data_IF_158001950780
#
_entry.id   IF_158001950780
#
_cell.length_a   1.000
_cell.length_b   1.000
_cell.length_c   1.000
_cell.angle_alpha   90.00
_cell.angle_beta   90.00
_cell.angle_gamma   90.00
#
_symmetry.space_group_name_H-M   'P 1'
#
loop_
_entity.id
_entity.type
_entity.pdbx_description
1 polymer ?
#
# COMPACT_ATOMS: atom_id res chain seq x y z
N UNK A 1 -6.96 6.84 -2.31
CA UNK A 1 -7.01 6.56 -3.46
C UNK A 1 -7.48 7.03 -4.87
N UNK A 2 -7.30 7.92 -5.58
CA UNK A 2 -7.91 8.88 -6.37
C UNK A 2 -8.46 8.18 -8.06
N UNK A 3 -9.90 8.59 -8.15
CA UNK A 3 -9.91 7.79 -9.23
C UNK A 3 -10.61 8.75 -10.16
N UNK A 4 -11.11 8.31 -11.28
CA UNK A 4 -11.77 9.15 -11.78
C UNK A 4 -13.38 8.76 -12.23
N UNK A 5 -14.73 9.35 -12.88
CA UNK A 5 -15.54 8.30 -12.69
C UNK A 5 -15.78 8.55 -14.16
N UNK A 6 -16.07 7.50 -14.95
CA UNK A 6 -16.08 7.12 -16.32
C UNK A 6 -17.61 7.20 -16.85
N UNK A 7 -18.45 7.20 -15.80
CA UNK A 7 -20.42 6.87 -15.74
C UNK A 7 -20.57 7.32 -14.60
N UNK A 8 -21.92 8.50 -14.54
CA UNK A 8 -22.54 8.65 -13.22
C UNK A 8 -23.13 7.43 -12.40
N UNK A 9 -22.97 7.66 -11.33
CA UNK A 9 -22.59 7.05 -9.92
C UNK A 9 -23.50 7.69 -9.15
N UNK A 10 -25.28 6.65 -8.95
CA UNK A 10 -26.18 7.06 -8.28
C UNK A 10 -25.76 7.52 -6.53
N UNK A 11 -26.35 7.49 -5.64
CA UNK A 11 -26.23 6.96 -4.23
C UNK A 11 -26.58 5.45 -3.89
N UNK A 12 -25.47 4.93 -3.58
CA UNK A 12 -24.97 3.46 -2.97
C UNK A 12 -25.58 3.37 -1.59
N UNK A 13 -26.34 3.04 -1.50
CA UNK A 13 -26.26 2.52 0.00
C UNK A 13 -25.47 1.72 0.31
N UNK A 14 -24.54 1.19 1.50
CA UNK A 14 -23.45 0.60 1.68
C UNK A 14 -23.71 0.11 3.16
N UNK A 15 -24.33 0.77 3.91
CA UNK A 15 -24.47 0.63 5.40
C UNK A 15 -25.90 1.60 5.99
N UNK A 16 -26.26 1.18 6.68
CA UNK A 16 -27.27 2.14 7.50
C UNK A 16 -26.92 3.58 7.60
N UNK A 17 -25.52 3.92 7.81
CA UNK A 17 -25.25 5.16 8.04
C UNK A 17 -23.83 5.40 6.96
N UNK A 18 -23.52 4.75 6.03
CA UNK A 18 -22.40 4.88 4.72
C UNK A 18 -22.68 4.90 3.27
N UNK A 19 -23.00 6.25 2.59
CA UNK A 19 -23.61 6.19 1.60
C UNK A 19 -22.49 6.78 0.43
N UNK A 20 -22.42 5.93 -0.59
CA UNK A 20 -21.20 6.67 -1.31
C UNK A 20 -21.88 6.97 -2.38
N UNK A 21 -21.49 8.46 -3.06
CA UNK A 21 -22.05 9.45 -3.91
C UNK A 21 -22.68 10.44 -3.52
N UNK A 22 -23.71 10.99 -4.66
CA UNK A 22 -23.42 10.74 -5.61
C UNK A 22 -22.55 11.53 -6.27
N UNK A 23 -22.47 10.69 -7.64
CA UNK A 23 -20.75 10.98 -8.48
C UNK A 23 -21.45 11.74 -9.97
N UNK A 24 -20.98 12.37 -10.56
CA UNK A 24 -20.85 12.31 -12.16
C UNK A 24 -20.14 12.02 -12.24
N UNK A 25 -20.10 11.36 -14.02
CA UNK A 25 -19.07 11.54 -14.85
C UNK A 25 -17.95 12.39 -15.31
N UNK A 26 -16.60 11.89 -15.08
CA UNK A 26 -15.65 13.40 -15.13
C UNK A 26 -15.42 13.59 -13.72
N UNK A 27 -15.78 13.49 -12.53
CA UNK A 27 -15.68 13.86 -11.44
C UNK A 27 -14.30 12.98 -10.80
N UNK A 28 -13.42 13.65 -9.83
CA UNK A 28 -12.26 13.12 -9.46
C UNK A 28 -13.01 12.95 -8.06
N UNK A 29 -12.40 12.34 -7.41
CA UNK A 29 -12.92 11.68 -5.71
C UNK A 29 -11.54 11.00 -5.45
N UNK A 30 -11.43 10.95 -3.98
CA UNK A 30 -10.43 10.22 -3.71
C UNK A 30 -10.94 9.69 -2.28
N UNK A 31 -11.03 8.51 -2.58
CA UNK A 31 -11.89 7.27 -1.76
C UNK A 31 -11.29 6.19 -1.26
N UNK A 32 -11.09 5.61 0.25
CA UNK A 32 -10.92 4.37 0.80
C UNK A 32 -10.34 3.65 -0.82
N UNK A 33 -9.50 2.86 -0.76
CA UNK A 33 -9.30 1.93 -1.51
C UNK A 33 -9.71 0.49 -1.73
N UNK A 34 -10.86 0.58 -1.37
CA UNK A 34 -12.09 -0.73 -1.18
C UNK A 34 -13.02 -0.42 -2.05
N UNK A 35 -13.71 1.06 -1.49
CA UNK A 35 -14.72 1.90 -2.43
C UNK A 35 -14.22 1.93 -3.87
N UNK A 36 -13.15 2.29 -4.34
CA UNK A 36 -12.30 2.89 -5.35
C UNK A 36 -12.52 1.43 -6.02
N UNK A 37 -12.07 0.43 -5.74
CA UNK A 37 -12.19 -0.88 -6.52
C UNK A 37 -13.08 -1.38 -6.62
N UNK A 38 -14.10 -1.42 -5.80
CA UNK A 38 -15.61 -1.52 -6.74
C UNK A 38 -15.93 -0.89 -7.30
N UNK A 39 -16.18 0.24 -7.44
CA UNK A 39 -16.46 1.06 -8.53
C UNK A 39 -15.77 1.01 -10.10
N UNK A 40 -14.49 0.65 -9.67
CA UNK A 40 -13.39 0.50 -10.87
C UNK A 40 -13.99 -0.85 -11.73
N UNK A 41 -13.87 -2.02 -10.95
CA UNK A 41 -14.16 -3.54 -11.39
C UNK A 41 -15.29 -3.25 -11.86
N UNK A 42 -16.89 -2.55 -11.80
CA UNK A 42 -17.71 -2.00 -11.91
C UNK A 42 -17.65 -1.26 -13.29
N UNK A 43 -16.41 -1.23 -14.09
CA UNK A 43 -16.13 -0.35 -14.68
C UNK A 43 -17.10 1.53 -14.64
N UNK A 44 -16.91 1.76 -13.34
CA UNK A 44 -17.97 2.98 -13.02
C UNK A 44 -16.92 4.00 -12.70
N UNK A 45 -15.57 3.84 -12.47
CA UNK A 45 -14.22 4.86 -12.49
C UNK A 45 -13.31 3.90 -13.50
N UNK A 46 -12.06 4.67 -13.12
CA UNK A 46 -10.66 4.64 -13.48
C UNK A 46 -9.79 4.96 -12.27
N UNK A 47 -8.58 4.21 -11.57
CA UNK A 47 -7.77 4.97 -10.81
C UNK A 47 -6.92 5.91 -11.70
N UNK A 48 -6.78 6.80 -11.31
CA UNK A 48 -5.75 7.90 -11.61
C UNK A 48 -4.39 7.75 -11.70
N UNK A 49 -3.93 6.98 -10.51
CA UNK A 49 -2.68 7.09 -10.05
C UNK A 49 -2.12 5.70 -9.83
N UNK A 50 -2.95 4.89 -10.39
CA UNK A 50 -2.70 3.46 -10.35
C UNK A 50 -1.41 2.95 -11.46
N UNK A 51 -0.32 2.83 -11.26
CA UNK A 51 0.77 2.48 -12.26
C UNK A 51 0.92 0.91 -11.88
N UNK A 52 1.03 -0.41 -12.64
CA UNK A 52 1.30 -1.79 -11.54
C UNK A 52 2.89 -1.64 -11.76
N UNK A 53 3.28 -2.19 -10.49
CA UNK A 53 4.39 -2.03 -10.00
C UNK A 53 5.63 -3.29 -10.76
N UNK A 54 6.41 -2.72 -11.41
CA UNK A 54 7.16 -3.59 -12.41
C UNK A 54 8.11 -4.46 -11.33
N UNK A 55 9.37 -5.50 -11.70
CA UNK A 55 10.47 -6.06 -10.39
C UNK A 55 11.64 -5.02 -10.75
N UNK A 56 11.34 -4.07 -12.15
CA UNK A 56 12.46 -2.82 -11.94
C UNK A 56 12.58 -1.63 -10.91
N UNK A 57 10.97 -1.50 -10.03
CA UNK A 57 10.82 -0.56 -9.25
C UNK A 57 10.95 -1.16 -8.38
N UNK A 58 10.91 -2.42 -7.59
CA UNK A 58 11.18 -2.91 -6.81
C UNK A 58 12.94 -2.98 -6.23
N UNK A 59 13.23 -3.16 -7.60
CA UNK A 59 15.38 -3.15 -7.64
C UNK A 59 15.33 -1.46 -7.06
N UNK A 60 14.91 -0.29 -7.67
CA UNK A 60 14.86 0.78 -7.72
C UNK A 60 14.37 1.17 -5.82
N UNK A 61 13.62 0.67 -4.90
CA UNK A 61 13.03 0.80 -4.10
C UNK A 61 13.89 0.23 -2.99
N UNK A 62 14.54 -1.25 -3.58
CA UNK A 62 15.51 -1.67 -2.56
C UNK A 62 17.07 -1.32 -2.37
N UNK A 63 17.95 -0.86 -4.08
CA UNK A 63 18.47 0.27 -4.35
C UNK A 63 19.02 1.42 -3.02
N UNK A 64 17.57 1.98 -3.59
CA UNK A 64 17.39 3.48 -2.33
C UNK A 64 17.63 3.34 -0.49
N UNK A 65 17.12 1.96 -0.56
CA UNK A 65 16.70 1.45 1.10
C UNK A 65 17.91 1.12 1.54
N UNK A 66 18.92 0.20 1.13
CA UNK A 66 20.16 -0.50 1.45
C UNK A 66 21.17 0.59 2.04
N UNK A 67 21.76 1.65 1.40
CA UNK A 67 22.84 2.17 1.94
C UNK A 67 22.28 3.20 3.11
N UNK A 68 21.30 3.71 3.45
CA UNK A 68 20.63 4.43 4.03
C UNK A 68 20.04 3.86 5.61
N UNK A 69 19.93 4.44 6.63
CA UNK A 69 19.69 4.05 7.92
C UNK A 69 18.25 3.89 8.04
N UNK A 70 17.54 5.13 7.88
CA UNK A 70 16.40 5.76 7.58
C UNK A 70 15.67 4.97 6.72
N UNK A 71 14.12 5.21 6.40
CA UNK A 71 13.37 4.91 5.78
C UNK A 71 13.42 5.61 4.62
N UNK A 72 13.29 5.29 3.11
CA UNK A 72 13.29 6.13 2.40
C UNK A 72 11.82 6.50 1.93
N UNK A 73 11.54 7.68 0.99
CA UNK A 73 10.16 7.65 0.82
C UNK A 73 9.46 6.83 0.14
N UNK A 74 8.60 5.93 0.17
CA UNK A 74 7.60 5.48 -0.70
C UNK A 74 6.55 5.70 -1.47
N UNK A 75 5.79 5.09 -2.48
CA UNK A 75 4.07 5.59 -2.69
C UNK A 75 3.28 4.97 -1.19
N UNK A 76 2.25 6.12 -0.69
CA UNK A 76 1.90 5.74 0.08
C UNK A 76 0.71 4.45 -0.17
N UNK A 77 0.39 3.99 -1.30
CA UNK A 77 -0.30 3.10 -1.79
C UNK A 77 0.66 1.84 -2.46
N UNK A 78 1.73 2.07 -1.91
CA UNK A 78 2.79 0.77 -2.41
C UNK A 78 2.09 -0.43 -2.51
N UNK A 79 1.74 -0.94 -0.76
CA UNK A 79 1.40 -2.34 -0.86
C UNK A 79 0.01 -2.87 -1.51
N UNK A 80 -0.53 -1.55 -1.74
CA UNK A 80 -2.15 -1.90 -2.76
C UNK A 80 -1.65 -2.28 -3.96
N UNK A 81 -0.66 -1.34 -4.40
CA UNK A 81 -0.43 -1.58 -5.93
C UNK A 81 0.32 -2.60 -6.02
N UNK A 82 1.41 -3.15 -5.25
CA UNK A 82 2.16 -4.52 -5.59
C UNK A 82 0.56 -5.75 -5.15
N UNK A 83 0.03 -5.79 -4.60
CA UNK A 83 -0.57 -6.24 -4.28
C UNK A 83 -1.83 -6.67 -5.36
N UNK A 84 -2.27 -6.06 -5.88
CA UNK A 84 -3.25 -5.69 -7.08
C UNK A 84 -2.02 -6.46 -8.28
N UNK A 85 -1.09 -5.97 -8.98
CA UNK A 85 -0.52 -6.26 -9.68
C UNK A 85 -0.30 -7.95 -9.93
N UNK A 86 0.10 -8.17 -8.53
CA UNK A 86 0.56 -9.71 -8.13
C UNK A 86 -0.73 -10.66 -7.99
N UNK A 87 -1.82 -9.96 -8.10
CA UNK A 87 -2.89 -10.73 -7.71
C UNK A 87 -3.76 -10.47 -9.79
N UNK A 88 -3.39 -9.74 -10.19
CA UNK A 88 -3.42 -9.77 -11.61
C UNK A 88 -2.61 -10.75 -13.04
N UNK A 89 -1.65 -10.52 -12.50
CA UNK A 89 -0.55 -11.69 -13.15
C UNK A 89 -0.63 -12.80 -12.41
N UNK A 90 -1.69 -13.33 -11.78
CA UNK A 90 -1.51 -14.54 -10.96
C UNK A 90 -3.12 -14.78 -11.76
N UNK A 91 -3.63 -14.20 -11.75
CA UNK A 91 -5.17 -14.39 -12.54
C UNK A 91 -5.40 -14.81 -14.13
N UNK A 92 -3.93 -13.70 -14.45
CA UNK A 92 -3.78 -13.88 -16.01
C UNK A 92 -3.47 -15.64 -16.19
N UNK A 93 -1.81 -15.76 -15.55
CA UNK A 93 -1.39 -16.99 -15.49
C UNK A 93 -2.01 -18.15 -15.54
N UNK A 94 -3.50 -18.11 -14.25
CA UNK A 94 -4.05 -18.97 -14.16
C UNK A 94 -5.29 -19.35 -15.36
N UNK A 95 -5.78 -18.30 -16.45
CA UNK A 95 -6.20 -18.21 -17.50
C UNK A 95 -5.60 -18.66 -18.65
N UNK A 96 -4.02 -18.24 -19.02
CA UNK A 96 -3.27 -18.60 -19.93
C UNK A 96 -1.89 -18.71 -19.10
N UNK A 97 -1.86 -19.99 -18.90
CA UNK A 97 -0.09 -20.42 -18.14
C UNK A 97 0.93 -19.88 -19.28
N UNK A 98 1.79 -19.49 -18.81
CA UNK A 98 2.43 -18.90 -19.35
C UNK A 98 3.95 -19.54 -18.47
N UNK A 99 5.02 -19.65 -18.99
CA UNK A 99 6.15 -19.62 -17.83
C UNK A 99 7.03 -18.35 -17.43
N UNK A 100 6.75 -17.33 -18.61
CA UNK A 100 7.83 -16.16 -18.26
C UNK A 100 6.83 -15.34 -17.38
N UNK A 101 5.61 -15.26 -17.28
CA UNK A 101 4.75 -14.98 -16.10
C UNK A 101 4.85 -15.33 -14.64
N UNK A 102 5.07 -17.09 -14.56
CA UNK A 102 5.31 -17.31 -13.60
C UNK A 102 6.34 -16.82 -13.00
N UNK A 103 7.63 -16.85 -13.74
CA UNK A 103 9.10 -16.68 -13.46
C UNK A 103 8.85 -15.25 -13.00
N UNK A 104 8.24 -13.94 -13.22
CA UNK A 104 7.93 -12.54 -13.46
C UNK A 104 7.07 -12.61 -11.87
N UNK A 105 5.97 -13.37 -11.60
CA UNK A 105 5.73 -13.40 -10.34
C UNK A 105 5.83 -13.95 -9.55
N UNK A 106 7.50 -14.99 -9.44
CA UNK A 106 8.00 -15.61 -8.41
C UNK A 106 9.29 -14.70 -8.07
N UNK A 107 10.00 -14.02 -9.15
CA UNK A 107 11.06 -12.39 -9.04
C UNK A 107 10.32 -11.62 -8.22
N UNK A 108 8.75 -11.16 -8.80
CA UNK A 108 8.22 -10.11 -7.74
C UNK A 108 8.51 -10.60 -6.49
N UNK A 109 7.68 -11.22 -6.00
CA UNK A 109 7.19 -12.01 -4.76
C UNK A 109 8.80 -11.91 -3.70
N UNK A 110 9.67 -12.44 -4.82
CA UNK A 110 11.22 -12.65 -3.81
C UNK A 110 12.07 -11.00 -3.86
N UNK A 111 11.74 -9.77 -4.67
CA UNK A 111 12.22 -8.48 -3.79
C UNK A 111 11.26 -7.67 -3.16
N UNK A 112 9.98 -8.21 -3.25
CA UNK A 112 8.84 -7.67 -2.38
C UNK A 112 9.49 -8.24 -1.07
N UNK A 113 9.72 -9.46 -0.48
CA UNK A 113 10.35 -9.99 0.84
C UNK A 113 11.62 -9.30 1.29
N UNK A 114 12.39 -8.91 0.58
CA UNK A 114 13.63 -7.95 0.70
C UNK A 114 13.15 -6.68 0.67
N UNK A 115 12.19 -6.03 0.21
CA UNK A 115 11.90 -4.91 0.56
C UNK A 115 10.87 -5.12 1.66
N UNK A 116 9.99 -5.75 2.15
CA UNK A 116 9.39 -5.89 3.48
C UNK A 116 10.53 -5.69 4.41
N UNK A 117 11.46 -7.05 4.25
CA UNK A 117 12.25 -7.07 5.07
C UNK A 117 12.98 -6.21 6.00
N UNK A 118 14.03 -5.38 4.93
CA UNK A 118 14.58 -4.12 4.65
C UNK A 118 13.86 -3.10 5.66
N UNK A 119 12.78 -2.58 5.15
CA UNK A 119 12.27 -1.57 5.68
C UNK A 119 11.51 -1.90 7.25
N UNK A 120 11.22 -3.02 7.76
CA UNK A 120 10.75 -3.89 8.57
C UNK A 120 11.79 -2.95 9.72
N UNK A 121 12.32 -3.61 9.20
CA UNK A 121 13.70 -3.75 10.20
C UNK A 121 13.85 -2.14 10.87
N UNK A 122 13.51 -1.25 9.69
CA UNK A 122 14.14 0.21 10.07
C UNK A 122 13.21 0.61 10.45
N UNK A 123 11.72 -0.01 10.54
CA UNK A 123 10.41 0.98 11.45
C UNK A 123 11.04 0.31 12.79
N UNK A 124 11.00 -0.97 13.19
CA UNK A 124 11.13 -1.55 14.21
C UNK A 124 12.23 -0.68 14.79
N UNK A 125 13.15 -0.37 14.52
CA UNK A 125 14.24 0.48 15.01
C UNK A 125 14.16 1.99 15.39
N UNK A 126 13.38 2.44 14.36
CA UNK A 126 12.09 4.12 14.45
C UNK A 126 11.55 3.61 16.01
N UNK A 127 10.44 2.44 16.01
CA UNK A 127 9.87 2.24 17.19
C UNK A 127 10.39 2.10 18.45
N UNK A 128 11.62 1.57 18.36
CA UNK A 128 12.15 1.51 19.68
C UNK A 128 13.08 2.45 20.02
N UNK A 129 13.16 3.44 19.33
CA UNK A 129 13.99 4.84 19.54
C UNK A 129 13.33 5.55 20.66
N UNK A 130 13.87 6.01 21.69
CA UNK A 130 13.83 6.69 22.51
C UNK A 130 13.63 7.65 21.92
N UNK A 131 12.10 8.74 22.70
CA UNK A 131 12.07 10.31 21.57
C UNK A 131 10.67 10.64 21.32
N UNK A 132 10.10 11.25 20.38
CA UNK A 132 8.92 11.35 19.88
C UNK A 132 9.50 11.47 18.40
N UNK A 133 9.07 10.42 17.71
CA UNK A 133 9.60 10.64 15.81
C UNK A 133 8.62 11.51 15.21
N UNK A 134 9.31 12.29 14.43
CA UNK A 134 8.91 13.39 13.76
C UNK A 134 7.98 12.91 12.54
N UNK A 135 7.42 14.27 12.52
CA UNK A 135 6.18 13.91 11.26
C UNK A 135 6.71 13.32 10.40
N UNK A 136 7.92 13.96 9.67
CA UNK A 136 8.67 14.12 8.71
C UNK A 136 8.98 12.91 8.32
N UNK A 137 9.02 11.71 9.42
CA UNK A 137 9.74 10.56 9.22
C UNK A 137 8.97 9.61 8.90
N UNK A 138 7.57 10.05 9.28
CA UNK A 138 6.54 8.60 8.76
C UNK A 138 5.87 9.01 7.32
N UNK A 139 5.86 10.60 6.84
CA UNK A 139 5.78 10.62 5.72
C UNK A 139 6.97 10.09 4.56
N UNK A 140 7.75 9.34 4.96
CA UNK A 140 8.15 8.18 4.01
C UNK A 140 7.89 7.02 3.84
N UNK A 141 7.14 6.63 4.98
CA UNK A 141 6.09 5.29 4.88
C UNK A 141 5.16 5.15 4.16
N UNK A 142 4.22 3.89 4.03
CA UNK A 142 3.35 3.52 3.12
C UNK A 142 2.27 3.85 4.63
N UNK A 143 0.68 3.89 4.09
CA UNK A 143 -0.35 3.39 5.15
C UNK A 143 0.03 2.56 5.72
N UNK A 144 0.17 1.25 5.35
CA UNK A 144 0.49 0.65 6.33
C UNK A 144 1.11 0.24 6.94
N UNK A 145 2.38 0.78 6.41
CA UNK A 145 3.98 1.21 7.19
C UNK A 145 3.42 1.93 8.68
N UNK A 146 2.73 2.87 8.28
CA UNK A 146 2.43 3.93 9.40
C UNK A 146 1.60 2.82 10.50
N UNK A 147 0.53 2.15 10.19
CA UNK A 147 -0.06 1.58 10.88
C UNK A 147 0.66 0.76 11.83
N UNK A 148 1.57 -0.46 11.34
CA UNK A 148 2.35 -0.83 11.81
C UNK A 148 3.16 -0.60 13.06
N UNK A 149 3.92 0.72 12.41
CA UNK A 149 4.97 1.95 13.34
C UNK A 149 3.82 1.87 14.26
N UNK A 150 2.87 2.26 14.29
CA UNK A 150 2.25 3.02 15.79
C UNK A 150 1.44 1.43 16.28
N UNK A 151 1.63 0.11 16.02
CA UNK A 151 1.32 -0.43 16.72
C UNK A 151 2.39 -1.06 17.63
N UNK A 152 3.62 -1.43 16.67
CA UNK A 152 4.75 -1.26 17.12
C UNK A 152 5.21 -0.78 18.57
N UNK A 153 5.25 0.85 17.96
CA UNK A 153 5.24 1.74 19.33
C UNK A 153 4.23 1.48 20.89
N UNK A 154 2.66 1.34 20.66
CA UNK A 154 2.13 0.92 21.45
C UNK A 154 2.67 -0.26 21.93
N UNK A 155 2.60 -1.61 21.65
CA UNK A 155 3.62 -2.53 22.32
C UNK A 155 4.89 -2.57 23.15
N UNK A 156 5.65 -1.74 22.53
CA UNK A 156 7.16 -1.38 23.21
C UNK A 156 6.93 -0.67 24.02
N UNK A 157 5.58 0.47 24.65
CA UNK A 157 5.60 1.70 25.35
C UNK A 157 5.10 0.33 26.47
N UNK A 158 3.83 -0.14 25.97
CA UNK A 158 3.11 -0.48 26.94
C UNK A 158 3.93 -1.78 28.11
N UNK A 159 5.55 -2.40 27.14
CA UNK A 159 6.13 -3.86 27.56
C UNK A 159 7.12 -2.70 28.50
N UNK A 160 7.93 -1.80 28.38
CA UNK A 160 8.90 -0.61 29.26
C UNK A 160 7.91 -0.04 30.69
N UNK A 161 6.45 -0.07 30.24
CA UNK A 161 5.84 0.78 31.65
C UNK A 161 5.87 -0.57 32.51
N UNK A 162 6.04 -1.64 31.82
CA UNK A 162 5.71 -2.63 33.33
C UNK A 162 6.96 -2.77 34.20
N UNK A 163 8.27 -2.26 33.58
CA UNK A 163 9.76 -1.96 34.32
C UNK A 163 9.97 -0.69 34.90
N UNK A 164 9.52 0.59 34.41
CA UNK A 164 9.22 1.59 34.86
C UNK A 164 8.96 1.85 35.98
N UNK A 165 9.04 1.70 37.20
CA UNK A 165 8.40 2.19 38.34
C UNK A 165 8.77 2.90 38.85
#
# INVERSE_FOLDING_TARGET
>A
MRIRLVKDCEILEISDDEKLGPYKKGDEVKLPYWEAKILVKQNYAQFLDFKPIQPADLHKILYRELPKSQLTPIDPYFYVKIHETLLELTEQNKKNPDLLVLQKIKKMKSLLRDVLSRRFYKLLRMAAATGKVSSEMLENCSNEERELYESLRKILTEWEAQFLI
#
